data_IF_973837345015
#
_entry.id   IF_973837345015
#
_cell.length_a   1.000
_cell.length_b   1.000
_cell.length_c   1.000
_cell.angle_alpha   90.00
_cell.angle_beta   90.00
_cell.angle_gamma   90.00
#
_symmetry.space_group_name_H-M   'P 1'
#
loop_
_entity.id
_entity.type
_entity.pdbx_description
1 polymer ?
#
# COMPACT_ATOMS: atom_id res chain seq x y z
N UNK A 1 4.72 23.42 15.10
CA UNK A 1 4.11 22.66 13.41
C UNK A 1 4.34 20.92 13.54
N UNK A 2 5.71 20.85 13.38
CA UNK A 2 6.28 20.08 12.52
C UNK A 2 6.50 18.41 13.65
N UNK A 3 7.05 18.99 15.15
CA UNK A 3 7.09 17.89 16.00
C UNK A 3 5.78 17.26 16.37
N UNK A 4 4.29 17.91 15.99
CA UNK A 4 2.94 17.35 16.43
C UNK A 4 2.86 16.54 15.04
N UNK A 5 3.09 17.20 13.99
CA UNK A 5 2.94 16.43 12.98
C UNK A 5 3.35 14.79 12.68
N UNK A 6 4.88 14.40 12.96
CA UNK A 6 5.55 13.16 13.14
C UNK A 6 5.50 12.23 14.16
N UNK A 7 4.83 13.01 15.43
CA UNK A 7 3.90 12.07 16.51
C UNK A 7 2.72 11.63 16.23
N UNK A 8 1.88 12.69 15.11
CA UNK A 8 0.94 12.00 14.67
C UNK A 8 1.22 10.64 13.28
N UNK A 9 2.15 10.55 12.80
CA UNK A 9 2.39 10.28 11.63
C UNK A 9 2.44 8.73 12.54
N UNK A 10 3.42 8.63 13.33
CA UNK A 10 3.87 7.38 14.04
C UNK A 10 2.81 6.64 14.42
N UNK A 11 1.85 7.69 15.51
CA UNK A 11 0.66 6.94 15.86
C UNK A 11 -0.14 5.95 14.76
N UNK A 12 -0.45 6.68 13.91
CA UNK A 12 -0.94 6.55 12.62
C UNK A 12 -1.00 4.94 11.97
N UNK A 13 0.96 5.09 11.67
CA UNK A 13 1.62 3.90 11.54
C UNK A 13 1.40 2.71 12.42
N UNK A 14 1.32 2.83 14.15
CA UNK A 14 1.27 2.21 14.62
C UNK A 14 -0.42 1.81 14.90
N UNK A 15 -1.24 2.20 14.38
CA UNK A 15 -2.61 2.08 14.46
C UNK A 15 -2.82 1.12 13.30
N UNK A 16 -2.48 1.88 11.87
CA UNK A 16 -2.20 0.81 10.45
C UNK A 16 -1.51 -0.45 11.19
N UNK A 17 -0.56 -1.06 11.54
CA UNK A 17 -0.32 -2.46 11.68
C UNK A 17 -1.44 -2.72 12.92
N UNK A 18 -1.63 -1.96 13.98
CA UNK A 18 -2.70 -3.18 15.22
C UNK A 18 -3.82 -3.39 14.27
N UNK A 19 -4.29 -2.62 13.59
CA UNK A 19 -5.72 -2.49 12.73
C UNK A 19 -5.52 -3.74 11.52
N UNK A 20 -4.10 -3.96 11.02
CA UNK A 20 -3.73 -5.18 10.17
C UNK A 20 -3.75 -6.53 10.73
N UNK A 21 -2.97 -6.15 11.86
CA UNK A 21 -2.88 -7.79 12.77
C UNK A 21 -3.64 -8.30 13.75
N UNK A 22 -4.72 -7.20 14.04
CA UNK A 22 -5.93 -7.56 14.76
C UNK A 22 -7.27 -8.05 13.59
N UNK A 23 -6.99 -7.68 12.52
CA UNK A 23 -8.53 -8.01 11.31
C UNK A 23 -7.60 -9.38 11.02
N UNK A 24 -6.33 -10.21 10.77
CA UNK A 24 -5.54 -11.12 10.68
C UNK A 24 -6.35 -11.95 11.97
N UNK A 25 -5.84 -11.90 12.88
CA UNK A 25 -5.76 -12.66 14.00
C UNK A 25 -7.90 -12.76 14.20
N UNK A 26 -8.67 -12.35 13.86
CA UNK A 26 -9.95 -12.25 13.85
C UNK A 26 -10.30 -13.30 12.80
N UNK A 27 -9.56 -13.25 11.48
CA UNK A 27 -9.46 -14.00 10.47
C UNK A 27 -9.38 -15.81 10.90
N UNK A 28 -8.26 -15.57 11.41
CA UNK A 28 -7.84 -17.06 11.54
C UNK A 28 -8.52 -17.59 12.87
N UNK A 29 -8.91 -17.20 13.71
CA UNK A 29 -9.95 -17.32 14.74
C UNK A 29 -11.47 -17.66 14.25
N UNK A 30 -11.54 -16.78 14.51
CA UNK A 30 -13.62 -16.93 14.16
C UNK A 30 -14.13 -17.85 12.95
N UNK A 31 -12.83 -17.99 11.79
CA UNK A 31 -13.52 -18.87 10.79
C UNK A 31 -14.57 -18.04 10.07
N UNK A 32 -15.13 -17.09 10.73
CA UNK A 32 -16.36 -16.37 10.42
C UNK A 32 -15.76 -15.34 9.64
N UNK A 33 -15.51 -15.87 8.24
CA UNK A 33 -15.55 -14.97 7.01
C UNK A 33 -15.74 -13.62 6.61
N UNK A 34 -17.39 -13.21 7.06
CA UNK A 34 -17.79 -11.81 6.85
C UNK A 34 -17.36 -11.14 7.66
N UNK A 35 -17.23 -11.05 9.45
CA UNK A 35 -17.30 -10.34 10.39
C UNK A 35 -15.82 -10.04 9.69
N UNK A 36 -14.99 -10.40 9.72
CA UNK A 36 -13.23 -10.20 9.29
C UNK A 36 -13.29 -9.89 8.45
N UNK A 37 -13.96 -9.96 7.21
CA UNK A 37 -14.14 -9.52 5.43
C UNK A 37 -14.42 -8.20 6.12
N UNK A 38 -15.49 -7.38 6.63
CA UNK A 38 -15.86 -6.04 6.83
C UNK A 38 -14.74 -5.65 7.95
N UNK A 39 -14.47 -5.80 8.57
CA UNK A 39 -13.28 -5.41 9.60
C UNK A 39 -12.33 -4.94 8.67
N UNK A 40 -11.79 -6.02 8.07
CA UNK A 40 -10.75 -6.03 6.98
C UNK A 40 -11.04 -4.64 5.65
N UNK A 41 -12.08 -4.92 5.33
CA UNK A 41 -12.35 -3.94 4.12
C UNK A 41 -13.12 -2.99 4.96
N UNK A 42 -13.53 -2.31 6.03
CA UNK A 42 -14.21 -1.22 6.11
C UNK A 42 -12.97 -0.17 7.26
N UNK A 43 -12.61 -0.81 8.02
CA UNK A 43 -11.94 -0.55 8.88
C UNK A 43 -10.39 -0.54 8.72
N UNK A 44 -9.42 -1.64 8.34
CA UNK A 44 -8.21 -1.02 8.16
C UNK A 44 -8.30 -0.75 6.46
N UNK A 45 -8.17 -0.96 5.33
CA UNK A 45 -8.46 -0.50 4.06
C UNK A 45 -9.11 0.79 3.93
N UNK A 46 -10.27 0.97 4.46
CA UNK A 46 -11.37 2.20 4.70
C UNK A 46 -11.10 3.67 5.35
N UNK A 47 -11.44 3.50 6.78
CA UNK A 47 -10.86 4.19 8.24
C UNK A 47 -9.26 5.01 7.80
N UNK A 48 -8.64 3.14 8.03
CA UNK A 48 -7.16 3.35 8.76
C UNK A 48 -6.22 3.38 7.28
N UNK A 49 -6.78 2.75 6.49
CA UNK A 49 -5.59 3.03 4.80
C UNK A 49 -6.15 3.87 4.35
N UNK A 50 -6.93 4.60 4.02
CA UNK A 50 -7.29 5.91 3.43
C UNK A 50 -7.70 6.86 4.31
N UNK A 51 -8.70 6.75 4.58
CA UNK A 51 -9.33 8.15 5.65
C UNK A 51 -7.77 8.62 6.39
N UNK A 52 -7.43 8.63 7.55
CA UNK A 52 -6.42 8.70 8.02
C UNK A 52 -5.36 9.45 7.37
N UNK A 53 -4.54 8.94 6.39
CA UNK A 53 -3.54 9.44 5.42
C UNK A 53 -4.45 10.79 5.29
N UNK A 54 -5.14 10.40 4.05
CA UNK A 54 -5.57 11.71 3.61
C UNK A 54 -6.42 13.09 4.29
N UNK A 55 -6.63 12.81 5.69
CA UNK A 55 -7.17 13.30 6.65
C UNK A 55 -5.51 14.09 7.21
N UNK A 56 -4.82 13.69 6.92
CA UNK A 56 -3.64 14.00 7.87
C UNK A 56 -2.82 14.82 6.52
N UNK A 57 -2.85 14.45 5.13
CA UNK A 57 -2.37 14.87 3.83
C UNK A 57 -3.23 16.07 4.03
N UNK A 58 -4.38 16.17 3.93
CA UNK A 58 -5.08 17.87 4.01
C UNK A 58 -4.99 18.92 5.19
N UNK A 59 -4.95 18.01 6.52
CA UNK A 59 -4.30 18.98 7.56
C UNK A 59 -3.24 19.90 7.76
N UNK A 60 -2.06 19.20 6.59
CA UNK A 60 -0.99 19.32 6.51
C UNK A 60 -0.64 20.24 5.32
N UNK A 61 -1.42 20.24 4.45
CA UNK A 61 -1.14 20.71 2.88
C UNK A 61 -0.14 19.73 2.50
N UNK A 62 -0.36 18.27 2.50
CA UNK A 62 1.08 17.80 1.85
C UNK A 62 0.09 17.21 -0.08
N UNK A 63 1.49 17.28 -0.42
CA UNK A 63 1.51 16.79 -1.92
C UNK A 63 0.84 15.62 -2.29
N UNK A 64 0.88 14.94 -3.10
CA UNK A 64 0.87 13.95 -3.72
C UNK A 64 2.22 13.23 -4.40
N UNK A 65 2.27 14.50 -5.47
CA UNK A 65 3.67 14.51 -6.45
C UNK A 65 4.60 15.93 -6.21
N UNK A 66 5.49 15.98 -6.52
CA UNK A 66 6.69 16.49 -6.48
C UNK A 66 7.25 16.70 -8.11
N UNK A 67 8.42 17.71 -8.11
CA UNK A 67 9.29 17.39 -9.59
C UNK A 67 10.46 16.26 -8.93
N UNK A 68 10.12 15.35 -10.30
CA UNK A 68 11.11 14.45 -10.35
C UNK A 68 11.93 14.23 -10.53
N UNK A 69 13.46 14.02 -9.32
CA UNK A 69 14.67 14.42 -9.75
C UNK A 69 15.36 13.57 -11.29
N UNK A 70 14.60 12.50 -11.04
CA UNK A 70 15.61 11.73 -13.00
C UNK A 70 14.12 10.58 -12.98
N UNK A 71 13.38 10.99 -13.84
CA UNK A 71 12.68 9.69 -14.08
C UNK A 71 12.64 8.88 -14.81
N UNK A 72 14.16 8.83 -15.44
CA UNK A 72 14.48 7.46 -16.60
C UNK A 72 15.28 6.59 -15.30
N UNK A 73 16.33 6.77 -14.09
CA UNK A 73 16.58 5.99 -13.07
C UNK A 73 14.58 5.64 -11.94
N UNK A 74 13.77 6.35 -11.89
CA UNK A 74 13.15 5.88 -11.63
C UNK A 74 11.92 5.15 -12.00
N UNK A 75 11.84 5.22 -13.58
CA UNK A 75 11.09 4.14 -13.92
C UNK A 75 11.86 3.07 -14.43
N UNK A 76 13.29 2.96 -14.10
CA UNK A 76 14.19 1.94 -14.40
C UNK A 76 14.13 0.78 -12.88
N UNK A 77 14.05 1.43 -12.03
CA UNK A 77 13.81 0.91 -10.70
C UNK A 77 12.89 0.37 -10.35
N UNK A 78 11.54 0.81 -11.10
CA UNK A 78 10.13 0.64 -10.97
C UNK A 78 9.87 -1.00 -11.80
N UNK A 79 10.37 -0.87 -13.01
CA UNK A 79 10.23 -1.57 -13.80
C UNK A 79 11.03 -3.31 -13.33
N UNK A 80 12.33 -3.18 -12.90
CA UNK A 80 13.22 -3.76 -12.07
C UNK A 80 12.36 -4.26 -10.85
N UNK A 81 11.44 -3.65 -10.32
CA UNK A 81 10.69 -4.19 -9.12
C UNK A 81 9.33 -4.82 -9.28
N UNK A 82 8.61 -4.65 -10.48
CA UNK A 82 7.23 -5.49 -11.15
C UNK A 82 7.75 -6.67 -11.79
N UNK A 83 9.30 -6.74 -12.31
CA UNK A 83 9.80 -7.92 -12.85
C UNK A 83 10.19 -8.54 -11.67
N UNK A 84 11.11 -8.10 -10.63
CA UNK A 84 11.11 -9.46 -9.64
C UNK A 84 10.63 -9.40 -9.11
N UNK A 85 9.35 -9.22 -8.69
CA UNK A 85 8.00 -9.38 -8.05
C UNK A 85 6.96 -10.49 -8.55
N UNK A 86 6.89 -10.22 -10.36
CA UNK A 86 6.27 -11.02 -10.46
C UNK A 86 6.54 -12.38 -11.69
N UNK A 87 7.98 -11.91 -11.99
CA UNK A 87 8.51 -12.99 -13.02
C UNK A 87 9.27 -14.35 -11.85
N UNK A 88 10.78 -13.20 -10.88
CA UNK A 88 11.29 -13.85 -10.33
C UNK A 88 10.43 -14.83 -9.06
N UNK A 89 9.20 -14.60 -8.94
CA UNK A 89 8.48 -15.25 -7.85
C UNK A 89 7.94 -16.32 -8.54
N UNK A 90 7.49 -16.86 -9.56
CA UNK A 90 7.03 -17.46 -10.48
C UNK A 90 5.43 -16.78 -11.03
N UNK A 91 5.25 -15.89 -9.79
CA UNK A 91 3.61 -15.24 -9.71
C UNK A 91 2.89 -15.35 -11.04
N UNK A 92 3.74 -14.71 -12.41
CA UNK A 92 2.97 -14.43 -13.80
C UNK A 92 2.54 -15.81 -13.92
N UNK A 93 3.60 -16.66 -14.17
CA UNK A 93 3.31 -18.24 -14.82
C UNK A 93 2.33 -19.05 -13.99
N UNK A 94 2.38 -19.15 -12.23
CA UNK A 94 1.10 -19.22 -11.84
C UNK A 94 -0.47 -19.00 -12.42
N UNK A 95 -0.28 -17.34 -12.07
CA UNK A 95 -1.88 -16.60 -12.64
C UNK A 95 -1.83 -17.09 -13.85
N UNK A 96 -1.19 -17.56 -15.17
CA UNK A 96 -1.39 -18.19 -16.22
C UNK A 96 -2.41 -19.64 -16.26
N UNK A 97 -1.29 -20.29 -15.65
CA UNK A 97 -1.96 -21.59 -15.46
C UNK A 97 -3.43 -21.70 -14.79
N UNK A 98 -3.82 -20.92 -13.59
CA UNK A 98 -4.46 -20.63 -12.94
C UNK A 98 -6.02 -20.64 -14.03
N UNK A 99 -5.73 -19.54 -15.20
CA UNK A 99 -7.03 -19.71 -15.64
C UNK A 99 -8.14 -19.11 -15.28
N UNK A 100 -7.59 -18.13 -14.61
CA UNK A 100 -9.09 -17.02 -14.13
C UNK A 100 -10.60 -16.33 -14.53
N UNK A 101 -11.27 -17.09 -14.27
CA UNK A 101 -12.29 -16.41 -14.96
C UNK A 101 -12.65 -14.71 -14.84
N UNK A 102 -13.46 -14.09 -15.85
CA UNK A 102 -12.98 -12.66 -15.73
C UNK A 102 -13.79 -12.06 -14.58
N UNK A 103 -14.89 -12.84 -13.94
CA UNK A 103 -15.31 -12.63 -12.68
C UNK A 103 -14.44 -12.50 -11.20
N UNK A 104 -13.57 -13.44 -11.55
CA UNK A 104 -12.34 -13.19 -10.42
C UNK A 104 -11.46 -12.67 -10.42
N UNK A 105 -10.73 -12.06 -11.86
CA UNK A 105 -9.97 -11.03 -12.25
C UNK A 105 -10.76 -10.25 -11.17
N UNK A 106 -11.96 -9.77 -11.85
CA UNK A 106 -12.44 -8.30 -11.41
C UNK A 106 -12.95 -8.11 -9.60
N UNK A 107 -12.67 -9.36 -9.10
CA UNK A 107 -13.09 -9.25 -7.49
C UNK A 107 -11.43 -9.05 -7.01
N UNK A 108 -10.44 -9.68 -7.47
CA UNK A 108 -9.11 -8.89 -7.32
C UNK A 108 -8.94 -7.22 -7.57
N UNK A 109 -8.55 -7.36 -8.70
CA UNK A 109 -8.94 -5.74 -9.14
C UNK A 109 -9.61 -5.27 -8.02
N UNK A 110 -10.61 -5.36 -7.57
CA UNK A 110 -11.71 -4.75 -6.66
C UNK A 110 -10.98 -4.60 -5.41
N UNK A 111 -10.63 -5.78 -5.06
CA UNK A 111 -9.79 -6.29 -3.41
C UNK A 111 -8.30 -5.30 -3.58
N UNK A 112 -7.75 -5.57 -4.49
CA UNK A 112 -6.75 -5.23 -4.40
C UNK A 112 -6.28 -2.80 -4.38
N UNK A 113 -7.61 -2.71 -4.98
CA UNK A 113 -7.40 -0.88 -5.24
C UNK A 113 -7.08 -0.82 -3.37
N UNK A 114 -8.04 -0.56 -2.66
CA UNK A 114 -8.18 -0.47 -1.60
C UNK A 114 -6.98 -0.84 -0.83
N UNK A 115 -6.89 -1.88 -0.77
CA UNK A 115 -5.31 -2.34 0.35
C UNK A 115 -4.06 -1.61 -0.24
N UNK A 116 -3.82 -1.83 -1.75
CA UNK A 116 -2.52 -1.20 -2.12
C UNK A 116 -2.83 0.21 -1.38
N UNK A 117 -3.63 0.98 -2.11
CA UNK A 117 -3.80 2.32 -1.83
C UNK A 117 -3.85 2.87 -0.52
N UNK A 118 -4.38 1.91 0.26
CA UNK A 118 -3.66 2.24 1.98
C UNK A 118 -2.31 1.82 2.34
N UNK A 119 -1.90 1.11 1.94
CA UNK A 119 -0.24 0.43 2.09
C UNK A 119 0.72 1.88 1.29
N UNK A 120 0.23 2.22 0.09
CA UNK A 120 0.63 3.47 -0.48
C UNK A 120 0.49 4.71 -0.06
N UNK A 121 -0.33 5.11 0.68
CA UNK A 121 -0.78 6.17 1.47
C UNK A 121 0.63 6.29 2.37
N UNK A 122 0.55 4.97 3.37
CA UNK A 122 1.79 5.02 4.32
C UNK A 122 2.60 5.42 3.84
N UNK A 123 3.38 4.58 2.54
CA UNK A 123 4.68 3.99 2.32
C UNK A 123 5.04 5.43 1.08
N UNK A 124 4.20 6.18 0.73
CA UNK A 124 4.40 7.26 -0.14
C UNK A 124 4.35 8.62 -0.13
N UNK A 125 3.01 8.83 0.57
CA UNK A 125 2.45 9.92 1.66
C UNK A 125 3.38 10.28 2.84
N UNK A 126 2.78 9.38 3.69
CA UNK A 126 3.24 9.91 4.98
C UNK A 126 4.73 9.82 5.15
N UNK A 127 5.09 8.78 4.89
CA UNK A 127 6.57 8.50 5.60
C UNK A 127 7.51 9.39 4.76
N UNK A 128 7.40 9.72 3.61
CA UNK A 128 8.02 11.13 2.82
C UNK A 128 8.01 11.88 3.49
N UNK A 129 6.94 12.46 4.20
CA UNK A 129 6.83 13.61 5.29
C UNK A 129 7.03 13.41 6.60
N UNK A 130 7.40 12.68 7.03
CA UNK A 130 8.03 12.88 8.45
C UNK A 130 9.66 12.87 8.51
N UNK A 131 10.13 12.71 7.42
CA UNK A 131 11.70 12.51 7.05
C UNK A 131 11.99 14.07 6.81
N UNK A 132 13.19 14.85 7.58
CA UNK A 132 13.33 16.16 7.01
C UNK A 132 14.07 16.07 6.05
N UNK A 133 14.08 16.82 5.10
CA UNK A 133 15.43 17.56 4.05
C UNK A 133 15.74 16.07 2.97
N UNK A 134 15.18 15.04 3.00
CA UNK A 134 15.21 14.18 2.46
C UNK A 134 15.54 13.83 0.33
N UNK A 135 14.81 15.13 0.43
CA UNK A 135 15.44 15.48 -1.15
C UNK A 135 16.67 15.87 -1.28
N UNK A 136 17.26 16.65 -0.76
CA UNK A 136 18.58 17.77 -0.62
C UNK A 136 19.98 16.71 0.12
N UNK A 137 19.03 15.98 1.13
CA UNK A 137 20.35 14.99 2.42
C UNK A 137 20.29 13.75 1.79
N UNK A 138 21.86 13.54 1.55
CA UNK A 138 21.90 11.99 1.00
C UNK A 138 21.60 10.82 1.76
N UNK A 139 21.87 11.46 3.23
CA UNK A 139 21.81 10.05 4.11
C UNK A 139 20.29 9.92 4.73
N UNK A 140 19.19 11.49 4.58
CA UNK A 140 18.12 11.35 4.88
C UNK A 140 17.21 10.61 3.49
N UNK A 141 18.22 10.74 2.17
CA UNK A 141 17.23 9.88 1.05
C UNK A 141 17.50 8.61 1.44
N UNK A 142 18.39 7.93 2.15
CA UNK A 142 19.19 6.66 1.89
C UNK A 142 18.07 6.44 3.46
N UNK A 143 17.90 7.21 4.97
CA UNK A 143 16.85 6.64 5.65
C UNK A 143 15.47 6.83 5.29
N UNK A 144 14.85 7.43 3.73
CA UNK A 144 13.90 7.49 3.49
C UNK A 144 13.42 6.23 2.87
N UNK A 145 14.34 5.69 2.08
CA UNK A 145 14.27 3.92 1.41
C UNK A 145 14.34 3.17 2.38
N UNK A 146 15.09 3.20 3.50
CA UNK A 146 15.18 2.05 4.23
C UNK A 146 13.62 1.79 5.24
N UNK A 147 13.29 3.52 5.90
CA UNK A 147 11.99 3.17 5.98
C UNK A 147 10.65 2.83 5.46
N UNK A 148 10.67 3.21 3.91
CA UNK A 148 10.00 2.26 3.38
C UNK A 148 9.78 0.98 3.20
N UNK A 149 11.17 0.28 2.88
CA UNK A 149 11.53 -1.05 2.94
C UNK A 149 10.82 -1.49 4.63
N UNK A 150 11.66 -1.31 5.67
CA UNK A 150 11.20 -1.67 7.13
C UNK A 150 9.49 -1.70 6.91
N UNK A 151 8.40 -0.53 6.92
CA UNK A 151 7.29 -0.60 6.59
C UNK A 151 6.50 -1.63 5.73
N UNK A 152 7.30 -1.92 4.62
CA UNK A 152 6.60 -3.09 4.22
C UNK A 152 7.01 -4.66 4.45
N UNK A 153 8.49 -4.60 4.85
CA UNK A 153 8.45 -6.04 5.82
C UNK A 153 7.27 -6.28 6.85
N UNK A 154 7.23 -5.37 7.75
CA UNK A 154 6.74 -5.15 9.20
C UNK A 154 5.36 -5.39 8.33
N UNK A 155 5.20 -4.85 7.42
CA UNK A 155 3.21 -4.42 7.16
C UNK A 155 3.05 -6.17 7.07
N UNK A 156 3.43 -6.83 5.69
CA UNK A 156 3.39 -8.56 5.06
C UNK A 156 4.04 -9.53 6.51
N UNK A 157 5.36 -9.10 7.24
CA UNK A 157 4.97 -9.51 8.65
C UNK A 157 3.98 -9.99 9.75
N UNK A 158 3.46 -8.36 9.88
CA UNK A 158 2.12 -8.46 10.22
C UNK A 158 0.79 -9.23 9.80
N UNK A 159 0.98 -9.18 8.19
CA UNK A 159 -0.47 -10.33 7.50
C UNK A 159 0.05 -11.77 7.73
N UNK A 160 0.85 -12.43 7.72
CA UNK A 160 1.35 -13.29 8.20
C UNK A 160 1.35 -14.03 9.60
N UNK A 161 1.12 -13.11 10.52
CA UNK A 161 0.84 -13.05 11.97
C UNK A 161 2.23 -13.85 12.05
N UNK A 162 3.25 -12.87 12.18
CA UNK A 162 5.06 -13.33 12.32
C UNK A 162 5.34 -14.29 11.85
N UNK A 163 4.51 -15.22 11.28
CA UNK A 163 4.79 -17.08 10.70
C UNK A 163 6.04 -16.93 9.40
N UNK A 164 5.69 -15.69 8.11
CA UNK A 164 6.50 -16.02 7.12
C UNK A 164 7.38 -14.61 7.23
N UNK A 165 8.26 -14.89 7.34
CA UNK A 165 9.70 -14.13 7.18
C UNK A 165 10.49 -13.90 5.98
N UNK A 166 9.96 -15.19 4.93
CA UNK A 166 10.41 -15.31 3.29
C UNK A 166 9.62 -13.85 2.88
N UNK A 167 7.57 -14.33 3.16
CA UNK A 167 7.09 -12.94 2.66
C UNK A 167 7.39 -11.50 3.25
N UNK A 168 8.01 -11.60 3.59
CA UNK A 168 8.19 -10.77 4.86
C UNK A 168 9.64 -9.83 4.10
N UNK A 169 10.44 -10.87 4.33
CA UNK A 169 12.14 -10.44 3.40
C UNK A 169 11.92 -9.78 2.35
N UNK A 170 10.75 -10.36 1.54
CA UNK A 170 10.70 -10.55 -0.03
C UNK A 170 10.55 -9.19 -0.35
N UNK A 171 8.85 -9.05 0.51
CA UNK A 171 8.22 -7.36 0.28
C UNK A 171 9.22 -6.23 0.97
N UNK A 172 10.03 -6.61 2.05
CA UNK A 172 10.91 -5.51 2.31
C UNK A 172 11.56 -5.27 1.26
N UNK A 173 12.54 -5.97 0.17
CA UNK A 173 13.37 -5.81 -1.02
C UNK A 173 12.45 -5.27 -2.01
N UNK A 174 11.20 -5.55 -2.21
CA UNK A 174 10.17 -4.40 -3.10
C UNK A 174 10.05 -3.22 -2.69
N UNK A 175 9.76 -2.79 -1.25
CA UNK A 175 9.45 -1.57 -1.06
C UNK A 175 10.84 -1.01 -0.71
N UNK A 176 12.27 -1.67 -0.88
CA UNK A 176 13.38 -0.44 -0.93
C UNK A 176 13.65 -0.53 -2.63
N UNK A 177 12.89 -1.57 -3.71
CA UNK A 177 13.07 -0.99 -5.14
C UNK A 177 12.19 0.31 -4.86
N UNK A 178 10.78 -0.17 -4.44
CA UNK A 178 9.43 0.41 -4.44
C UNK A 178 10.30 2.40 -3.89
N UNK A 179 10.99 2.27 -2.98
CA UNK A 179 11.56 3.42 -2.13
C UNK A 179 12.30 4.33 -2.93
N UNK A 180 13.52 3.17 -3.82
CA UNK A 180 14.16 3.86 -4.33
C UNK A 180 13.64 4.55 -5.78
N UNK A 181 12.41 3.90 -6.28
CA UNK A 181 11.76 4.84 -7.41
C UNK A 181 10.99 6.09 -7.05
N UNK A 182 10.51 5.89 -5.60
CA UNK A 182 9.86 6.97 -5.16
C UNK A 182 10.69 8.00 -4.92
N UNK A 183 11.91 8.08 -4.32
CA UNK A 183 12.70 9.08 -4.28
C UNK A 183 13.37 9.96 -5.82
N UNK A 184 13.47 8.89 -6.96
CA UNK A 184 13.37 9.85 -8.49
C UNK A 184 12.30 10.47 -8.78
N UNK A 185 11.12 9.43 -8.95
CA UNK A 185 9.99 10.14 -9.46
C UNK A 185 9.26 10.76 -8.42
N UNK A 186 9.06 11.23 -6.90
CA UNK A 186 8.01 11.62 -6.10
C UNK A 186 7.41 12.25 -6.79
N UNK A 187 6.72 10.82 -7.16
CA UNK A 187 4.99 10.94 -7.92
C UNK A 187 4.22 9.55 -7.16
N UNK A 188 3.65 10.34 -6.14
CA UNK A 188 2.51 8.80 -4.95
C UNK A 188 1.68 8.18 -6.63
N UNK A 189 1.13 8.77 -7.39
CA UNK A 189 0.31 7.73 -8.45
C UNK A 189 0.89 6.66 -9.12
N UNK A 190 2.34 7.09 -9.55
CA UNK A 190 2.98 5.71 -10.32
C UNK A 190 3.19 4.71 -9.71
N UNK A 191 4.24 5.44 -8.77
CA UNK A 191 4.99 4.17 -7.29
C UNK A 191 3.40 3.66 -7.11
N UNK A 192 2.67 3.98 -6.53
CA UNK A 192 1.18 3.32 -6.13
C UNK A 192 0.55 2.53 -7.65
N UNK A 193 0.78 2.83 -8.66
CA UNK A 193 -0.03 1.77 -9.17
C UNK A 193 0.85 0.60 -9.81
N UNK A 194 2.34 0.84 -9.51
CA UNK A 194 3.23 -0.30 -9.72
C UNK A 194 3.00 -1.42 -8.79
N UNK A 195 3.27 -0.80 -7.32
CA UNK A 195 2.51 -1.27 -6.02
C UNK A 195 1.22 -2.14 -6.26
N UNK A 196 0.08 -1.72 -6.84
CA UNK A 196 -0.96 -2.05 -7.27
C UNK A 196 -0.87 -3.37 -8.01
N UNK A 197 -0.01 -3.56 -9.26
CA UNK A 197 0.18 -4.35 -10.09
C UNK A 197 0.87 -5.26 -9.41
N UNK A 198 1.65 -5.08 -8.90
CA UNK A 198 2.68 -6.21 -7.68
C UNK A 198 1.89 -7.31 -6.99
N UNK A 199 1.32 -6.16 -5.96
CA UNK A 199 0.14 -6.92 -5.29
C UNK A 199 -0.74 -7.90 -5.78
N UNK A 200 -1.75 -7.46 -6.76
CA UNK A 200 -3.37 -7.90 -7.94
C UNK A 200 -2.00 -9.49 -8.17
N UNK A 201 -1.23 -9.10 -8.87
CA UNK A 201 -0.06 -10.82 -9.56
C UNK A 201 0.48 -11.39 -8.62
N UNK A 202 0.82 -11.05 -7.62
CA UNK A 202 1.38 -11.99 -6.64
C UNK A 202 0.08 -12.93 -5.64
N UNK A 203 -0.84 -12.21 -5.57
CA UNK A 203 -1.99 -12.71 -4.69
C UNK A 203 -2.65 -13.45 -5.87
N UNK A 204 -2.65 -13.00 -7.04
CA UNK A 204 -3.56 -14.10 -7.95
C UNK A 204 -3.04 -15.49 -8.01
N UNK A 205 -1.37 -15.43 -7.92
CA UNK A 205 -0.59 -16.59 -8.08
C UNK A 205 -1.07 -17.58 -6.87
N UNK A 206 -1.30 -16.95 -5.61
CA UNK A 206 -1.65 -17.77 -4.55
C UNK A 206 -3.07 -17.98 -3.80
N UNK A 207 -3.59 -17.72 -5.05
CA UNK A 207 -5.78 -18.38 -4.71
C UNK A 207 -6.11 -18.09 -3.41
N UNK A 208 -5.29 -17.20 -2.50
CA UNK A 208 -5.93 -17.02 -1.20
C UNK A 208 -7.42 -15.70 -1.16
N UNK A 209 -7.77 -15.27 -2.10
CA UNK A 209 -8.95 -14.84 -1.62
C UNK A 209 -10.27 -15.09 -3.09
N UNK A 210 -10.01 -16.19 -3.73
CA UNK A 210 -11.03 -16.92 -4.41
C UNK A 210 -12.48 -16.98 -3.54
N UNK A 211 -12.51 -17.02 -2.35
CA UNK A 211 -13.91 -17.55 -1.67
C UNK A 211 -14.31 -16.07 -1.16
N UNK A 212 -13.21 -15.02 -1.11
CA UNK A 212 -13.51 -13.76 -0.77
C UNK A 212 -14.94 -13.14 -1.09
N UNK A 213 -15.83 -12.70 0.04
CA UNK A 213 -16.70 -11.93 -0.28
C UNK A 213 -17.16 -10.62 -0.86
N UNK A 214 -17.82 -11.19 -2.55
CA UNK A 214 -17.41 -10.21 -3.78
C UNK A 214 -18.50 -8.79 -3.01
N UNK A 215 -19.45 -8.71 -2.43
CA UNK A 215 -20.12 -7.55 -1.71
C UNK A 215 -19.74 -6.46 -1.08
N UNK A 216 -18.63 -7.31 -0.01
CA UNK A 216 -17.69 -6.71 0.72
C UNK A 216 -16.75 -5.75 -0.05
N UNK A 217 -16.37 -6.32 -1.16
CA UNK A 217 -15.02 -5.76 -1.72
C UNK A 217 -15.86 -4.68 -2.69
N UNK A 218 -16.86 -4.99 -3.27
CA UNK A 218 -17.58 -3.32 -4.15
C UNK A 218 -17.46 -2.77 -2.47
N UNK A 219 -18.46 -2.86 -1.62
CA UNK A 219 -18.43 -1.77 -0.44
C UNK A 219 -17.33 -1.05 -0.14
N UNK A 220 -15.63 -2.06 0.08
CA UNK A 220 -14.56 -1.36 0.50
C UNK A 220 -13.99 -0.50 -0.79
N UNK A 221 -14.36 -0.89 -2.06
CA UNK A 221 -13.89 0.04 -2.98
C UNK A 221 -14.40 1.38 -3.33
N UNK A 222 -15.45 0.90 -2.99
CA UNK A 222 -16.57 2.56 -3.02
C UNK A 222 -16.30 3.33 -2.13
N UNK A 223 -16.16 3.04 -0.57
CA UNK A 223 -15.84 3.52 0.50
C UNK A 223 -14.29 3.97 -0.28
N UNK A 224 -13.23 3.32 -0.42
CA UNK A 224 -12.08 4.07 -0.84
C UNK A 224 -11.94 5.05 -2.38
N UNK A 225 -13.13 4.95 -2.57
CA UNK A 225 -13.10 6.09 -3.94
C UNK A 225 -13.78 6.84 -3.48
N UNK A 226 -14.74 6.92 -2.49
CA UNK A 226 -15.53 8.31 -1.66
C UNK A 226 -14.39 9.14 -1.34
N UNK A 227 -13.38 8.89 -0.72
CA UNK A 227 -12.82 9.38 -0.11
C UNK A 227 -12.13 9.95 -1.06
N UNK A 228 -11.40 9.27 -1.59
CA UNK A 228 -10.51 10.02 -2.73
C UNK A 228 -11.35 11.16 -3.50
N UNK A 229 -12.47 10.82 -3.72
CA UNK A 229 -13.15 12.06 -4.74
C UNK A 229 -13.12 12.94 -4.00
N UNK A 230 -13.75 13.10 -2.43
CA UNK A 230 -14.12 13.77 -1.64
C UNK A 230 -12.66 14.87 -1.73
N UNK A 231 -11.30 13.78 -1.18
CA UNK A 231 -10.16 14.80 -1.23
C UNK A 231 -9.47 15.15 -2.43
N UNK A 232 -10.03 15.10 -3.76
CA UNK A 232 -9.50 15.74 -5.14
C UNK A 232 -11.00 17.26 -5.17
N UNK A 233 -11.66 16.87 -5.03
CA UNK A 233 -12.96 17.65 -4.84
C UNK A 233 -12.72 19.08 -4.02
N UNK A 234 -12.13 19.14 -2.82
CA UNK A 234 -11.96 19.70 -1.70
C UNK A 234 -10.23 19.97 -2.10
N UNK A 235 -8.60 19.63 -2.64
CA UNK A 235 -8.35 20.20 -3.05
C UNK A 235 -8.50 21.00 -4.61
N UNK A 236 -9.53 20.99 -5.69
CA UNK A 236 -9.61 21.77 -6.41
C UNK A 236 -10.07 22.88 -6.01
N UNK A 237 -10.80 22.89 -5.08
CA UNK A 237 -11.70 24.12 -4.51
C UNK A 237 -10.57 25.18 -3.45
N UNK A 238 -8.92 24.64 -3.24
CA UNK A 238 -8.24 25.56 -2.22
C UNK A 238 -7.19 26.06 -3.36
N UNK A 239 -7.13 25.50 -5.02
CA UNK A 239 -6.39 26.09 -5.80
C UNK A 239 -7.12 27.38 -6.49
#
# INVERSE_FOLDING_TARGET
MKRKSTTLVILSIAVFYIGWGISQLISIKTQQLLLSSLFFSIVFTGLIGSFIPIFLKNRFHWNYNKSASNKIAGYLFLIVAILFSTILSGALFNVIELRYSWNLMLKYILLFFPMSLGIGLFAFLLIPNTIQDWEKNKINSVLLIISISIFFFLSFFIDSLLQDIELAATMGVIGLLLGVSYLFLRNFWIVYSALFIIMLVNTLADNKYDEYNYGIVVISTLLSLTILTFDFIKNRNLK
#
